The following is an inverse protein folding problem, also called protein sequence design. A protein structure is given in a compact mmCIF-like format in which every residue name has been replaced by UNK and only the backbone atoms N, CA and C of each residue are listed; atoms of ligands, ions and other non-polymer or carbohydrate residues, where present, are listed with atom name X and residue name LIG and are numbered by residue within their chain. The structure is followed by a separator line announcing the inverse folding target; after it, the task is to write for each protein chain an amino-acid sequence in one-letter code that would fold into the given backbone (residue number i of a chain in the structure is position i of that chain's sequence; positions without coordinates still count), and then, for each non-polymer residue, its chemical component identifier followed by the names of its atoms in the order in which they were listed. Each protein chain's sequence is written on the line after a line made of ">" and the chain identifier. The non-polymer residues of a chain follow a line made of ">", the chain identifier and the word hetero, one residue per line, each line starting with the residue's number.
data_IF_889957152474
#
_entry.id   IF_889957152474
#
_cell.length_a   1.000
_cell.length_b   1.000
_cell.length_c   1.000
_cell.angle_alpha   90.00
_cell.angle_beta   90.00
_cell.angle_gamma   90.00
#
_symmetry.space_group_name_H-M   'P 1'
#
loop_
_entity.id
_entity.type
_entity.pdbx_description
1 polymer ?
#
# COMPACT_ATOMS: atom_id res chain seq x y z
N UNK A 1 21.10 -29.20 -18.49
CA UNK A 1 20.86 -28.44 -16.92
C UNK A 1 19.26 -28.20 -16.94
N UNK A 2 18.35 -29.05 -16.41
CA UNK A 2 17.20 -29.20 -16.17
C UNK A 2 16.66 -27.82 -15.75
N UNK A 3 15.94 -27.07 -16.14
CA UNK A 3 15.33 -25.92 -16.16
C UNK A 3 14.33 -25.75 -15.07
N UNK A 4 14.93 -25.63 -13.42
CA UNK A 4 14.15 -26.45 -12.42
C UNK A 4 12.92 -25.01 -12.64
N UNK A 5 11.60 -25.69 -12.06
CA UNK A 5 10.28 -24.34 -11.75
C UNK A 5 10.31 -23.89 -10.68
N UNK A 6 11.60 -22.90 -10.59
CA UNK A 6 11.51 -22.07 -9.05
C UNK A 6 10.47 -21.43 -8.43
N UNK A 7 8.83 -21.94 -9.48
CA UNK A 7 7.72 -21.34 -8.74
C UNK A 7 7.34 -21.88 -7.08
N UNK A 8 7.30 -23.13 -7.27
CA UNK A 8 6.80 -23.71 -6.03
C UNK A 8 8.00 -22.77 -4.86
N UNK A 9 9.42 -22.73 -5.27
CA UNK A 9 10.06 -22.30 -4.22
C UNK A 9 10.14 -20.63 -3.71
N UNK A 10 9.78 -20.21 -5.17
CA UNK A 10 8.85 -18.57 -4.76
C UNK A 10 8.00 -18.40 -4.05
N UNK A 11 6.91 -19.02 -4.21
CA UNK A 11 5.86 -19.39 -3.79
C UNK A 11 5.89 -19.45 -2.26
N UNK A 12 6.40 -20.18 -1.86
CA UNK A 12 7.05 -20.56 -0.28
C UNK A 12 8.28 -19.93 0.33
N UNK A 13 8.30 -18.95 -0.40
CA UNK A 13 9.19 -17.90 0.42
C UNK A 13 8.61 -16.83 0.71
N UNK A 14 8.09 -16.16 0.12
CA UNK A 14 7.34 -15.05 -0.23
C UNK A 14 6.49 -14.78 1.14
N UNK A 15 6.41 -13.77 1.99
CA UNK A 15 6.01 -13.42 3.23
C UNK A 15 6.90 -13.61 4.07
N UNK A 16 7.60 -14.74 3.69
CA UNK A 16 9.07 -15.48 4.95
C UNK A 16 9.83 -14.10 5.16
N UNK A 17 10.40 -14.78 6.61
CA UNK A 17 12.16 -13.83 6.99
C UNK A 17 12.99 -14.37 6.34
N UNK A 18 13.74 -13.58 5.73
CA UNK A 18 15.24 -14.20 5.11
C UNK A 18 15.92 -15.36 5.40
N UNK A 19 15.81 -15.37 7.06
CA UNK A 19 16.28 -16.52 8.00
C UNK A 19 15.45 -17.85 7.51
N UNK A 20 14.28 -17.81 7.23
CA UNK A 20 13.40 -19.12 7.00
C UNK A 20 14.01 -19.88 5.94
N UNK A 21 13.68 -21.81 6.26
CA UNK A 21 14.16 -22.46 5.66
C UNK A 21 13.82 -22.06 3.98
N UNK A 22 12.39 -21.59 3.93
CA UNK A 22 12.14 -21.43 2.54
C UNK A 22 12.51 -20.32 1.28
N UNK A 23 12.84 -19.50 2.43
CA UNK A 23 13.77 -18.58 1.43
C UNK A 23 15.56 -18.96 1.63
N UNK A 24 16.33 -19.60 2.58
CA UNK A 24 17.33 -19.88 2.32
C UNK A 24 17.42 -20.95 0.74
N UNK A 25 16.31 -22.20 0.82
CA UNK A 25 16.60 -23.32 -0.20
C UNK A 25 16.63 -22.18 -1.94
N UNK A 26 15.39 -21.10 -1.64
CA UNK A 26 14.93 -20.15 -2.77
C UNK A 26 16.55 -19.38 -3.22
N UNK A 27 17.15 -18.97 -1.93
CA UNK A 27 18.59 -18.43 -2.39
C UNK A 27 19.19 -19.52 -3.10
N UNK A 28 19.92 -21.14 -2.77
CA UNK A 28 20.22 -21.73 -2.82
C UNK A 28 20.24 -22.35 -4.56
N UNK A 29 18.93 -22.16 -4.59
CA UNK A 29 18.30 -22.74 -6.36
C UNK A 29 18.47 -21.08 -7.56
N UNK A 30 18.81 -20.28 -7.02
CA UNK A 30 19.04 -18.94 -7.82
C UNK A 30 20.62 -19.17 -7.89
N UNK A 31 21.45 -19.75 -6.93
CA UNK A 31 22.92 -20.28 -7.27
C UNK A 31 23.62 -19.01 -6.35
N UNK A 32 23.16 -18.08 -5.43
CA UNK A 32 23.16 -17.03 -4.50
C UNK A 32 23.46 -17.37 -2.97
N UNK A 33 24.06 -16.07 -2.55
CA UNK A 33 24.17 -16.42 -1.23
C UNK A 33 23.00 -16.17 -0.28
N UNK A 34 22.74 -16.12 0.80
CA UNK A 34 21.21 -15.61 1.41
C UNK A 34 21.31 -14.53 1.16
N UNK A 35 20.36 -13.96 1.28
CA UNK A 35 19.86 -12.80 1.93
C UNK A 35 19.81 -11.98 3.10
N UNK A 36 20.30 -10.74 2.22
CA UNK A 36 20.99 -9.67 3.75
C UNK A 36 20.22 -9.19 4.19
N UNK A 37 20.21 -8.47 5.52
CA UNK A 37 19.10 -7.57 6.16
C UNK A 37 18.76 -6.55 5.21
N UNK A 38 17.96 -5.50 4.82
CA UNK A 38 17.56 -4.70 4.55
C UNK A 38 17.78 -3.62 5.35
N UNK A 39 17.65 -1.92 4.96
CA UNK A 39 17.66 -1.19 5.76
C UNK A 39 16.80 0.18 5.57
N UNK A 40 16.80 1.39 6.16
CA UNK A 40 15.74 2.30 5.43
C UNK A 40 15.89 2.45 4.45
N UNK A 41 17.40 3.05 3.93
CA UNK A 41 17.82 3.02 2.79
C UNK A 41 18.08 2.10 1.81
N UNK A 42 18.10 0.82 2.05
CA UNK A 42 18.17 -0.05 0.98
C UNK A 42 18.02 -1.23 1.34
N UNK A 43 17.37 -2.13 0.10
CA UNK A 43 16.51 -3.07 0.12
C UNK A 43 17.54 -4.48 -0.43
N UNK A 44 16.99 -5.79 -0.25
CA UNK A 44 18.03 -6.74 -0.52
C UNK A 44 17.44 -7.40 -1.88
N UNK A 45 18.31 -7.20 -3.20
CA UNK A 45 17.70 -7.92 -4.26
C UNK A 45 18.85 -9.20 -4.52
N UNK A 46 18.15 -10.46 -5.00
CA UNK A 46 18.94 -11.73 -4.97
C UNK A 46 18.27 -11.90 -6.40
N UNK A 47 19.27 -12.35 -7.58
CA UNK A 47 18.47 -12.38 -8.84
C UNK A 47 19.62 -13.58 -9.52
N UNK A 48 18.67 -14.64 -10.29
CA UNK A 48 19.71 -14.98 -11.69
C UNK A 48 19.01 -14.65 -13.17
N UNK A 49 19.85 -13.38 -13.56
CA UNK A 49 19.50 -13.33 -14.88
C UNK A 49 18.69 -14.35 -16.03
N UNK A 50 20.13 -15.44 -16.02
CA UNK A 50 19.56 -16.57 -16.90
C UNK A 50 18.82 -17.32 -17.05
N UNK A 51 17.83 -17.45 -15.16
CA UNK A 51 17.26 -18.36 -14.96
C UNK A 51 15.37 -17.20 -14.91
N UNK A 52 15.76 -15.93 -15.45
CA UNK A 52 14.68 -14.64 -15.32
C UNK A 52 13.50 -14.35 -14.27
N UNK A 53 14.71 -14.22 -13.33
CA UNK A 53 14.14 -14.56 -11.57
C UNK A 53 15.10 -13.42 -11.09
N UNK A 54 14.24 -12.38 -10.38
CA UNK A 54 15.06 -11.49 -9.24
C UNK A 54 13.81 -11.38 -7.94
N UNK A 55 14.23 -11.56 -7.19
CA UNK A 55 13.68 -11.30 -5.74
C UNK A 55 14.31 -10.65 -4.79
N UNK A 56 13.40 -9.85 -4.19
CA UNK A 56 13.30 -8.46 -3.26
C UNK A 56 13.18 -9.15 -1.74
N UNK A 57 13.94 -8.39 -0.99
CA UNK A 57 13.56 -8.76 0.49
C UNK A 57 13.56 -7.09 1.13
N UNK A 58 12.61 -6.92 1.75
CA UNK A 58 12.73 -5.83 2.70
C UNK A 58 11.91 -5.88 3.85
N UNK A 59 12.26 -4.86 4.81
CA UNK A 59 12.26 -4.48 5.99
C UNK A 59 10.80 -3.91 6.27
N UNK A 60 10.18 -3.00 5.33
CA UNK A 60 8.52 -3.07 5.66
C UNK A 60 8.24 -3.62 4.44
N UNK A 61 7.01 -3.84 4.96
CA UNK A 61 6.15 -5.14 4.17
C UNK A 61 4.89 -4.34 4.79
N UNK A 62 3.97 -4.08 4.23
CA UNK A 62 3.01 -3.57 4.70
C UNK A 62 1.36 -4.37 4.13
N UNK A 63 1.52 -5.10 5.68
CA UNK A 63 0.66 -5.71 6.08
C UNK A 63 0.15 -5.88 7.60
N UNK A 64 -0.57 -6.07 8.04
CA UNK A 64 -1.04 -6.22 9.45
C UNK A 64 -0.65 -6.99 10.23
N UNK A 65 0.07 -8.31 9.39
CA UNK A 65 0.91 -9.07 10.84
C UNK A 65 2.18 -8.18 10.82
N UNK A 66 3.08 -8.00 9.76
CA UNK A 66 4.46 -7.56 9.43
C UNK A 66 4.32 -5.97 9.94
N UNK A 67 3.60 -5.28 10.07
CA UNK A 67 3.71 -4.17 10.49
C UNK A 67 3.48 -3.88 12.18
N UNK A 68 4.34 -3.15 12.39
CA UNK A 68 5.28 -1.80 12.29
C UNK A 68 6.62 -2.81 11.97
N UNK A 69 7.83 -2.38 10.79
CA UNK A 69 8.84 -2.66 10.86
C UNK A 69 9.81 -2.76 12.24
N UNK A 70 10.52 -3.98 12.48
CA UNK A 70 11.15 -4.27 14.00
C UNK A 70 12.76 -4.23 13.87
N UNK A 71 13.10 -4.26 14.86
CA UNK A 71 14.78 -5.07 15.02
C UNK A 71 14.43 -5.58 15.61
N UNK A 72 16.05 -6.89 15.06
CA UNK A 72 16.48 -7.80 16.27
C UNK A 72 17.87 -7.36 17.11
N UNK A 73 17.81 -7.08 17.79
CA UNK A 73 19.49 -6.13 18.19
C UNK A 73 19.44 -4.87 17.24
N UNK A 74 20.66 -5.20 16.61
CA UNK A 74 20.93 -3.82 15.80
C UNK A 74 20.38 -4.23 14.32
N UNK A 75 19.84 -5.37 13.68
CA UNK A 75 19.62 -5.68 12.72
C UNK A 75 18.13 -5.42 12.50
N UNK A 76 17.80 -5.24 11.26
CA UNK A 76 16.13 -4.73 10.60
C UNK A 76 15.65 -6.35 10.33
N UNK A 77 14.78 -6.46 10.82
CA UNK A 77 14.15 -7.95 10.56
C UNK A 77 13.57 -7.99 8.90
N UNK A 78 13.73 -8.57 8.56
CA UNK A 78 13.99 -8.27 6.65
C UNK A 78 12.92 -9.71 5.97
N UNK A 79 12.24 -9.32 5.62
CA UNK A 79 11.01 -10.41 4.62
C UNK A 79 11.37 -10.35 3.34
N UNK A 80 10.95 -11.74 2.58
CA UNK A 80 11.17 -11.88 1.00
C UNK A 80 10.04 -11.09 0.63
N UNK A 81 9.43 -10.14 -0.32
CA UNK A 81 8.35 -9.20 -0.59
C UNK A 81 7.82 -9.20 -1.66
N UNK A 82 8.88 -9.52 -2.60
CA UNK A 82 8.20 -9.68 -4.45
C UNK A 82 9.48 -10.37 -5.03
N UNK A 83 8.92 -10.48 -5.98
CA UNK A 83 9.79 -11.20 -7.23
C UNK A 83 9.69 -10.02 -8.70
N UNK A 84 10.60 -9.94 -9.28
CA UNK A 84 10.44 -9.56 -10.87
C UNK A 84 10.48 -11.35 -11.66
N UNK A 85 9.36 -11.21 -12.46
CA UNK A 85 9.73 -12.55 -13.37
C UNK A 85 9.88 -12.25 -14.79
N UNK A 86 10.28 -12.95 -15.38
CA UNK A 86 11.24 -11.59 -16.95
C UNK A 86 10.90 -13.24 -17.91
N UNK A 87 10.70 -12.93 -19.07
CA UNK A 87 10.33 -13.03 -20.03
C UNK A 87 11.13 -14.83 -20.51
N UNK A 88 12.05 -15.11 -20.45
CA UNK A 88 13.14 -15.73 -20.18
C UNK A 88 12.37 -16.73 -19.09
N UNK A 89 12.08 -17.05 -18.04
CA UNK A 89 11.44 -17.83 -17.13
C UNK A 89 11.28 -19.00 -17.75
N UNK A 90 11.26 -20.05 -17.30
CA UNK A 90 10.78 -21.36 -17.76
C UNK A 90 9.69 -22.12 -16.88
N UNK A 91 9.70 -21.32 -15.58
CA UNK A 91 8.44 -21.75 -14.40
C UNK A 91 7.35 -21.58 -14.72
N UNK A 92 6.13 -22.02 -14.07
CA UNK A 92 4.90 -22.09 -13.96
C UNK A 92 4.52 -20.86 -13.89
N UNK A 93 3.23 -20.06 -14.93
CA UNK A 93 3.13 -18.30 -14.74
C UNK A 93 1.58 -18.69 -14.15
N UNK A 94 0.76 -17.22 -13.54
CA UNK A 94 -0.29 -17.67 -13.27
C UNK A 94 -1.17 -18.32 -14.28
N UNK A 95 -2.58 -18.84 -14.24
CA UNK A 95 -3.29 -19.18 -15.24
C UNK A 95 -3.64 -17.85 -16.26
N UNK A 96 -3.75 -18.68 -16.97
CA UNK A 96 -4.34 -17.64 -18.56
C UNK A 96 -3.41 -16.58 -18.98
N UNK A 97 -2.14 -16.96 -18.39
CA UNK A 97 -1.30 -15.92 -19.13
C UNK A 97 -0.01 -16.26 -19.72
N UNK A 98 0.40 -15.97 -20.34
CA UNK A 98 1.52 -16.10 -21.46
C UNK A 98 2.41 -14.69 -22.08
N UNK A 99 3.76 -14.88 -21.71
CA UNK A 99 4.41 -13.52 -22.69
C UNK A 99 4.15 -13.16 -23.76
N UNK A 100 3.68 -13.98 -24.65
CA UNK A 100 3.11 -13.72 -26.13
C UNK A 100 1.83 -12.60 -26.26
N UNK A 101 0.93 -12.63 -25.36
CA UNK A 101 -0.17 -11.63 -25.03
C UNK A 101 0.22 -10.37 -24.87
N UNK A 102 -0.29 -9.54 -26.31
CA UNK A 102 -0.22 -8.29 -26.55
C UNK A 102 -1.03 -7.73 -25.81
N UNK A 103 -0.95 -6.24 -25.49
CA UNK A 103 -1.97 -5.37 -24.81
C UNK A 103 -3.31 -5.66 -25.34
N UNK A 104 -4.07 -6.09 -26.54
CA UNK A 104 -5.45 -6.63 -26.95
C UNK A 104 -6.12 -7.70 -25.65
N UNK A 105 -5.35 -8.66 -26.00
CA UNK A 105 -5.04 -9.94 -25.83
C UNK A 105 -5.04 -10.19 -23.75
N UNK A 106 -4.20 -9.12 -23.18
CA UNK A 106 -4.75 -8.84 -22.30
C UNK A 106 -5.20 -8.18 -21.63
N UNK A 107 -6.18 -7.21 -22.19
CA UNK A 107 -7.18 -6.52 -21.63
C UNK A 107 -8.19 -7.09 -22.17
N UNK A 108 -8.44 -8.22 -22.72
CA UNK A 108 -9.80 -9.23 -22.93
C UNK A 108 -9.81 -9.91 -21.79
N UNK A 109 -8.27 -10.45 -21.25
CA UNK A 109 -8.63 -11.36 -19.96
C UNK A 109 -8.59 -10.73 -18.56
N UNK A 110 -7.54 -9.50 -18.50
CA UNK A 110 -6.87 -8.93 -16.85
C UNK A 110 -7.62 -7.37 -16.84
N UNK A 111 -7.55 -6.89 -15.62
CA UNK A 111 -7.95 -5.79 -15.19
C UNK A 111 -6.78 -4.84 -15.61
N UNK A 112 -6.86 -4.07 -16.78
CA UNK A 112 -5.85 -3.01 -17.18
C UNK A 112 -5.96 -2.00 -16.60
N UNK A 113 -4.99 -1.29 -15.69
CA UNK A 113 -4.99 -0.05 -14.80
C UNK A 113 -3.38 0.64 -15.32
N UNK A 114 -3.07 1.84 -15.20
CA UNK A 114 -2.58 2.72 -15.49
C UNK A 114 -1.94 3.18 -13.45
N UNK A 115 -0.78 3.14 -13.47
CA UNK A 115 -0.16 2.62 -12.08
C UNK A 115 1.10 3.67 -11.81
N UNK A 116 0.42 4.75 -10.99
CA UNK A 116 2.32 5.36 -10.27
C UNK A 116 2.23 6.65 -11.47
N UNK A 117 3.41 7.28 -11.13
CA UNK A 117 3.44 8.69 -11.56
C UNK A 117 4.14 8.56 -12.84
N UNK A 118 4.79 7.53 -13.18
CA UNK A 118 5.56 7.11 -14.50
C UNK A 118 4.19 6.87 -15.55
N UNK A 119 2.92 6.61 -15.04
CA UNK A 119 1.88 5.96 -16.11
C UNK A 119 2.01 4.64 -16.24
N UNK A 120 2.76 3.72 -15.83
CA UNK A 120 2.84 2.42 -16.45
C UNK A 120 1.40 1.78 -16.70
N UNK A 121 1.61 0.95 -17.45
CA UNK A 121 -0.02 0.25 -18.08
C UNK A 121 0.70 -1.21 -17.16
N UNK A 122 -0.26 -1.49 -16.32
CA UNK A 122 0.02 -2.65 -15.48
C UNK A 122 -1.12 -3.56 -15.80
N UNK A 123 -1.20 -4.78 -15.99
CA UNK A 123 -2.42 -5.61 -16.23
C UNK A 123 -2.62 -6.59 -14.48
N UNK A 124 -3.43 -6.81 -13.18
CA UNK A 124 -3.98 -7.41 -12.60
C UNK A 124 -4.34 -9.44 -12.64
N UNK A 125 -2.95 -9.98 -12.82
CA UNK A 125 -3.27 -11.12 -12.67
C UNK A 125 -4.55 -11.98 -11.99
N UNK A 126 -4.09 -13.74 -11.91
CA UNK A 126 -5.38 -14.24 -11.12
C UNK A 126 -3.90 -14.41 -9.79
N UNK A 127 -4.42 -14.53 -8.67
CA UNK A 127 -3.54 -14.32 -7.47
C UNK A 127 -2.56 -15.97 -7.62
N UNK A 128 -1.42 -15.74 -7.32
CA UNK A 128 -0.79 -17.39 -7.83
C UNK A 128 -1.00 -18.42 -6.12
N UNK A 129 -1.56 -17.46 -4.77
CA UNK A 129 -1.55 -18.13 -3.33
C UNK A 129 -2.24 -17.08 -2.84
N UNK A 130 -3.20 -17.16 -1.59
CA UNK A 130 -3.76 -16.84 -0.97
C UNK A 130 -2.27 -15.69 -0.10
N UNK A 131 -2.89 -14.39 -0.23
CA UNK A 131 -2.66 -13.45 0.59
C UNK A 131 -0.97 -13.14 -0.46
N UNK A 132 -1.30 -13.26 -1.56
CA UNK A 132 0.11 -12.89 -3.04
C UNK A 132 -0.90 -12.38 -3.62
N UNK A 133 0.10 -11.49 -4.78
CA UNK A 133 -0.63 -10.60 -5.80
C UNK A 133 0.18 -10.87 -7.00
N UNK A 134 -0.19 -10.70 -7.98
CA UNK A 134 0.66 -10.86 -9.76
C UNK A 134 0.43 -9.21 -10.35
N UNK A 135 0.96 -9.01 -11.02
CA UNK A 135 0.61 -8.19 -11.66
C UNK A 135 2.07 -7.76 -13.13
N UNK A 136 1.64 -7.26 -14.29
CA UNK A 136 1.80 -7.80 -15.20
C UNK A 136 2.49 -5.83 -16.18
N UNK A 137 3.21 -5.36 -16.23
CA UNK A 137 3.94 -4.35 -17.15
C UNK A 137 4.22 -4.59 -18.66
N UNK A 138 3.71 -4.18 -19.30
CA UNK A 138 4.12 -4.30 -20.77
C UNK A 138 4.99 -3.34 -21.33
N UNK A 139 5.70 -3.06 -22.01
CA UNK A 139 6.86 -2.08 -22.85
C UNK A 139 5.83 -1.79 -23.67
N UNK A 140 6.81 -0.25 -24.63
CA UNK A 140 6.46 0.33 -25.77
C UNK A 140 5.94 -0.39 -26.71
N UNK A 141 6.61 -1.49 -26.95
CA UNK A 141 5.92 -2.39 -28.17
C UNK A 141 4.35 -2.96 -27.88
N UNK A 142 3.75 -2.73 -26.82
CA UNK A 142 2.69 -4.08 -25.98
C UNK A 142 3.25 -5.26 -25.46
N UNK A 143 4.30 -5.48 -25.46
CA UNK A 143 4.48 -7.01 -24.80
C UNK A 143 4.89 -6.79 -23.85
N UNK A 144 4.07 -8.08 -22.82
CA UNK A 144 4.71 -8.34 -21.53
C UNK A 144 6.56 -7.95 -21.54
N UNK A 145 6.49 -6.95 -20.57
CA UNK A 145 8.17 -6.69 -20.04
C UNK A 145 8.67 -7.28 -18.63
N UNK A 146 7.69 -7.47 -17.76
CA UNK A 146 8.03 -8.39 -16.85
C UNK A 146 6.59 -8.77 -16.19
N UNK A 147 6.87 -9.81 -14.77
CA UNK A 147 5.34 -9.69 -14.05
C UNK A 147 6.52 -9.34 -12.59
N UNK A 148 5.80 -8.77 -11.73
CA UNK A 148 5.67 -8.89 -10.56
C UNK A 148 4.81 -9.79 -9.76
N UNK A 149 5.64 -10.55 -8.68
CA UNK A 149 4.76 -11.19 -7.81
C UNK A 149 5.29 -10.72 -6.45
N UNK A 150 4.09 -10.49 -5.85
CA UNK A 150 4.31 -9.81 -4.03
C UNK A 150 3.41 -10.43 -3.56
N UNK A 151 3.72 -10.40 -2.03
CA UNK A 151 3.16 -10.41 -0.89
C UNK A 151 1.99 -9.09 -1.32
N UNK A 152 0.34 -9.70 -0.62
CA UNK A 152 -0.62 -8.32 -0.97
C UNK A 152 -0.58 -7.81 0.38
N UNK A 153 0.14 -6.38 -0.47
CA UNK A 153 0.26 -5.31 0.52
C UNK A 153 -0.97 -4.59 0.46
N UNK A 154 -1.33 -3.93 1.95
CA UNK A 154 -2.49 -3.00 1.87
C UNK A 154 -1.70 -2.07 2.85
N UNK A 155 -2.28 -0.77 1.77
CA UNK A 155 -1.68 0.46 1.97
C UNK A 155 -2.42 1.37 3.37
N UNK A 156 -1.44 1.97 4.10
CA UNK A 156 -2.32 2.87 5.26
C UNK A 156 -2.28 4.20 5.11
N UNK A 157 -3.51 4.84 4.98
CA UNK A 157 -4.40 6.22 5.28
C UNK A 157 -3.61 7.15 6.34
N UNK A 158 -4.04 6.52 7.60
CA UNK A 158 -3.19 7.00 8.83
C UNK A 158 -2.09 6.31 9.74
N UNK A 159 -1.15 6.79 10.01
CA UNK A 159 0.05 6.23 10.41
C UNK A 159 0.12 6.58 11.68
N UNK A 160 0.59 5.65 12.94
CA UNK A 160 1.25 6.48 14.75
C UNK A 160 2.53 5.23 14.11
N UNK A 161 3.56 5.23 13.97
CA UNK A 161 5.03 4.61 14.51
C UNK A 161 4.86 4.37 16.13
N UNK A 162 5.59 3.10 16.09
CA UNK A 162 5.68 3.18 17.33
C UNK A 162 6.46 3.76 18.32
N UNK A 163 7.60 4.61 17.68
CA UNK A 163 8.62 5.66 18.48
C UNK A 163 8.15 7.04 17.86
N UNK A 164 6.84 7.34 17.18
CA UNK A 164 6.55 8.34 16.86
C UNK A 164 5.71 8.60 18.01
N UNK A 165 5.67 10.42 18.34
CA UNK A 165 5.11 10.83 19.53
C UNK A 165 3.51 11.17 18.86
N UNK A 166 2.12 10.75 19.34
CA UNK A 166 0.98 10.60 18.58
C UNK A 166 0.23 11.85 18.43
N UNK A 167 1.08 13.29 18.97
CA UNK A 167 0.94 14.55 18.35
C UNK A 167 0.96 14.66 17.14
N UNK A 168 2.12 13.94 16.45
CA UNK A 168 2.60 14.43 15.49
C UNK A 168 1.54 14.06 14.05
N UNK A 169 0.37 13.01 14.30
CA UNK A 169 -0.30 12.42 13.62
C UNK A 169 -1.85 12.92 14.20
N UNK A 170 -2.13 13.91 14.66
CA UNK A 170 -3.25 14.42 14.94
C UNK A 170 -3.90 15.00 13.60
N UNK A 171 -3.54 15.22 12.38
CA UNK A 171 -4.50 15.27 11.22
C UNK A 171 -4.74 13.86 10.67
N UNK A 172 -3.57 13.24 10.68
CA UNK A 172 -4.35 11.85 10.79
C UNK A 172 -5.28 11.05 10.86
N UNK A 173 -5.22 11.38 12.37
CA UNK A 173 -6.35 11.51 13.54
C UNK A 173 -8.10 12.14 13.22
N UNK A 174 -7.71 13.00 12.44
CA UNK A 174 -8.92 14.12 11.84
C UNK A 174 -9.20 13.30 10.97
N UNK A 175 -8.93 12.99 10.04
CA UNK A 175 -9.32 12.09 8.34
C UNK A 175 -9.59 10.79 9.06
N UNK A 176 -9.60 9.68 9.90
CA UNK A 176 -10.09 8.82 10.47
C UNK A 176 -11.55 8.82 10.98
N UNK A 177 -11.42 9.79 12.35
CA UNK A 177 -12.51 9.95 12.46
C UNK A 177 -13.80 10.54 11.78
N UNK A 178 -13.26 11.32 10.90
CA UNK A 178 -14.47 11.54 9.72
C UNK A 178 -14.34 10.46 8.91
N UNK A 179 -13.82 9.42 8.61
CA UNK A 179 -14.40 8.49 7.88
C UNK A 179 -15.22 7.25 8.87
N UNK A 180 -14.69 7.29 10.06
CA UNK A 180 -16.16 6.72 11.12
C UNK A 180 -17.51 7.17 10.97
N UNK A 181 -17.19 8.92 10.82
CA UNK A 181 -18.58 9.18 11.28
C UNK A 181 -19.43 9.72 10.14
N UNK A 182 -19.14 9.52 8.89
CA UNK A 182 -19.66 9.21 7.56
C UNK A 182 -19.97 8.21 7.03
N UNK A 183 -19.19 6.99 7.77
CA UNK A 183 -19.82 5.78 7.25
C UNK A 183 -18.62 5.00 6.11
N UNK A 184 -17.91 6.09 5.89
CA UNK A 184 -17.11 5.74 4.94
C UNK A 184 -15.93 4.29 6.05
N UNK A 185 -15.83 4.62 6.55
CA UNK A 185 -15.07 2.99 7.57
C UNK A 185 -16.33 1.72 7.95
N UNK A 186 -15.43 0.91 7.78
CA UNK A 186 -16.41 -0.50 7.78
C UNK A 186 -16.97 -0.62 9.39
N UNK A 187 -17.79 -0.86 10.03
CA UNK A 187 -18.69 -1.13 10.72
C UNK A 187 -17.28 -2.58 11.59
N UNK A 188 -17.46 -3.11 10.97
CA UNK A 188 -17.11 -4.37 11.33
C UNK A 188 -15.63 -4.42 12.14
N UNK A 189 -14.51 -2.87 12.04
CA UNK A 189 -13.65 -2.49 12.16
C UNK A 189 -13.57 -2.40 13.65
N UNK A 190 -15.17 -1.53 14.25
CA UNK A 190 -14.68 -0.60 15.56
C UNK A 190 -15.71 -1.89 16.37
N UNK A 191 -15.37 -1.77 17.86
CA UNK A 191 -15.36 -2.40 18.81
C UNK A 191 -16.87 -2.08 19.22
N UNK A 192 -18.00 -2.73 19.83
CA UNK A 192 -19.14 -1.88 20.29
C UNK A 192 -19.38 -0.74 20.78
N UNK A 193 -20.31 0.56 20.57
CA UNK A 193 -20.08 1.98 21.37
C UNK A 193 -19.11 2.43 20.61
N UNK A 194 -17.44 1.95 20.18
CA UNK A 194 -16.35 3.17 20.04
C UNK A 194 -17.26 4.58 19.09
N UNK A 195 -18.01 3.87 18.21
CA UNK A 195 -18.16 4.75 17.16
C UNK A 195 -19.28 5.67 18.01
N UNK A 196 -19.98 5.53 18.38
CA UNK A 196 -21.04 6.47 19.87
C UNK A 196 -20.16 7.49 20.11
N UNK A 197 -19.24 6.72 21.06
CA UNK A 197 -18.50 7.62 21.74
C UNK A 197 -17.90 8.71 21.16
N UNK A 198 -17.53 8.25 19.97
CA UNK A 198 -17.04 9.23 19.27
C UNK A 198 -17.81 10.57 18.79
N UNK A 199 -19.37 10.07 18.19
CA UNK A 199 -20.49 10.92 17.57
C UNK A 199 -20.51 11.71 19.23
N UNK A 200 -20.74 11.50 20.13
CA UNK A 200 -20.72 12.02 21.36
C UNK A 200 -19.45 12.98 22.13
N UNK A 201 -18.41 13.21 21.58
CA UNK A 201 -17.30 13.83 21.45
C UNK A 201 -16.58 13.24 22.86
N UNK A 202 -16.72 12.36 23.02
CA UNK A 202 -16.21 11.57 24.29
C UNK A 202 -14.68 10.95 24.16
N UNK A 203 -14.51 10.67 22.70
CA UNK A 203 -12.78 10.54 22.21
C UNK A 203 -12.61 11.59 21.81
N UNK A 204 -11.55 11.52 21.47
CA UNK A 204 -10.81 13.15 20.95
C UNK A 204 -10.67 11.81 19.51
N UNK A 205 -10.44 13.00 18.42
CA UNK A 205 -10.10 12.44 17.02
C UNK A 205 -8.27 11.88 17.34
N UNK A 206 -7.40 12.50 17.76
CA UNK A 206 -6.47 11.13 17.73
C UNK A 206 -6.39 10.46 18.79
N UNK A 207 -7.23 10.04 19.87
CA UNK A 207 -7.48 9.24 21.09
C UNK A 207 -8.06 8.33 19.96
N UNK A 208 -9.24 8.33 19.03
CA UNK A 208 -9.83 7.23 18.37
C UNK A 208 -8.92 6.83 17.45
N UNK A 209 -8.30 7.46 16.55
CA UNK A 209 -6.90 6.62 15.62
C UNK A 209 -6.11 6.23 16.65
N UNK A 210 -5.47 6.20 17.70
CA UNK A 210 -4.39 5.31 18.51
C UNK A 210 -4.81 4.44 19.65
N UNK A 211 -6.69 4.82 19.83
CA UNK A 211 -7.12 3.62 20.40
C UNK A 211 -7.68 2.41 19.71
N UNK A 212 -8.65 2.86 19.03
CA UNK A 212 -9.85 2.24 18.64
C UNK A 212 -9.40 1.99 17.33
N UNK A 213 -8.69 2.42 16.56
CA UNK A 213 -7.71 1.81 15.18
C UNK A 213 -6.68 0.96 15.48
N UNK A 214 -5.84 1.21 16.64
CA UNK A 214 -4.59 1.08 17.21
C UNK A 214 -3.63 1.51 16.18
N UNK A 215 -4.11 2.88 16.06
CA UNK A 215 -2.80 3.96 15.85
C UNK A 215 -2.74 3.94 14.19
N UNK A 216 -3.70 2.85 13.44
CA UNK A 216 -3.56 2.35 11.47
C UNK A 216 -5.00 2.61 11.52
N UNK A 217 -5.20 3.56 10.38
CA UNK A 217 -6.37 3.04 9.03
C UNK A 217 -5.43 2.39 7.94
N UNK A 218 -5.89 1.43 7.92
CA UNK A 218 -5.35 0.89 6.74
C UNK A 218 -6.53 1.19 5.45
N UNK A 219 -6.16 0.63 3.88
CA UNK A 219 -6.97 0.86 2.72
C UNK A 219 -8.38 -0.32 3.02
N UNK A 220 -8.45 -1.13 2.99
CA UNK A 220 -9.64 -2.68 3.61
C UNK A 220 -10.08 -2.59 5.27
N UNK A 221 -9.74 -1.07 5.52
CA UNK A 221 -11.15 -0.46 6.68
C UNK A 221 -11.99 -0.22 6.46
N UNK A 222 -11.68 1.15 5.36
CA UNK A 222 -12.39 1.83 4.07
C UNK A 222 -13.29 0.89 3.34
N UNK A 223 -14.83 1.06 3.61
CA UNK A 223 -15.77 0.48 2.44
C UNK A 223 -15.41 0.47 1.35
N UNK A 224 -15.56 -0.33 0.26
CA UNK A 224 -15.05 -0.85 -1.03
C UNK A 224 -15.72 0.32 -2.16
N UNK A 225 -16.73 1.29 -1.61
CA UNK A 225 -17.35 2.03 -2.56
C UNK A 225 -16.89 3.46 -2.19
N UNK A 226 -15.46 3.82 -1.40
CA UNK A 226 -15.34 4.86 -0.83
C UNK A 226 -13.76 4.91 -1.11
N UNK A 227 -12.74 3.64 -1.58
CA UNK A 227 -11.72 2.88 -1.41
C UNK A 227 -10.85 3.82 -2.50
N UNK A 228 -12.12 3.93 -3.66
CA UNK A 228 -11.13 4.90 -4.73
C UNK A 228 -10.77 6.47 -4.35
N UNK A 229 -11.82 7.09 -3.99
CA UNK A 229 -11.52 8.81 -2.84
C UNK A 229 -10.78 8.16 -2.37
N UNK A 230 -10.82 7.82 -0.98
CA UNK A 230 -9.57 7.95 0.02
C UNK A 230 -8.17 7.53 -0.56
N UNK A 231 -7.66 6.39 -1.31
CA UNK A 231 -6.88 6.28 -1.47
C UNK A 231 -6.25 7.41 -2.75
N UNK A 232 -7.46 7.93 -3.92
CA UNK A 232 -6.12 8.91 -4.55
C UNK A 232 -6.28 10.44 -3.47
N UNK A 233 -7.38 10.57 -2.75
CA UNK A 233 -6.86 12.00 -1.33
C UNK A 233 -6.19 12.08 -0.94
N UNK A 234 -5.86 10.44 0.00
CA UNK A 234 -4.71 10.52 0.65
C UNK A 234 -3.31 10.39 -0.15
N UNK A 235 -2.95 9.84 -0.97
CA UNK A 235 -1.82 9.42 -1.50
C UNK A 235 -1.47 10.80 -2.32
N UNK A 236 -2.40 11.97 -2.60
CA UNK A 236 -1.97 13.09 -3.74
C UNK A 236 -2.07 12.81 -5.29
N UNK A 237 -3.33 11.82 -5.51
CA UNK A 237 -3.11 10.88 -6.43
C UNK A 237 -4.73 11.53 -7.23
N UNK A 238 -4.97 12.74 -7.14
CA UNK A 238 -6.12 13.68 -7.68
C UNK A 238 -5.45 14.49 -8.73
N UNK A 239 -6.31 14.79 -9.44
CA UNK A 239 -6.47 16.13 -10.51
C UNK A 239 -7.18 17.01 -10.03
N UNK A 240 -6.94 17.92 -9.77
CA UNK A 240 -6.05 18.58 -9.83
C UNK A 240 -5.22 17.83 -8.64
N UNK A 241 -3.44 18.12 -8.52
CA UNK A 241 -2.88 17.47 -7.08
C UNK A 241 -3.42 18.38 -5.97
N UNK A 242 -3.63 19.44 -6.15
CA UNK A 242 -4.20 19.99 -5.08
C UNK A 242 -5.42 19.51 -4.36
N UNK A 243 -6.42 19.15 -4.63
CA UNK A 243 -7.05 18.63 -4.27
C UNK A 243 -6.64 17.51 -3.15
N UNK A 244 -5.69 17.25 -2.50
CA UNK A 244 -5.38 16.16 -1.52
C UNK A 244 -5.25 16.45 -0.14
N UNK A 245 -5.33 15.44 0.49
CA UNK A 245 -5.54 15.88 1.81
C UNK A 245 -4.31 16.55 2.92
N UNK A 246 -3.07 16.32 2.21
CA UNK A 246 -2.17 17.31 2.30
C UNK A 246 -2.74 19.21 2.14
N UNK A 247 -2.80 19.09 1.19
CA UNK A 247 -2.91 20.19 0.38
C UNK A 247 -3.92 21.42 1.59
N UNK A 248 -4.86 20.60 1.94
CA UNK A 248 -6.41 20.76 2.34
C UNK A 248 -5.78 20.82 4.15
N UNK A 249 -4.61 20.00 4.30
CA UNK A 249 -4.21 20.53 5.74
C UNK A 249 -3.35 21.51 5.99
N UNK A 250 -2.70 21.60 5.31
CA UNK A 250 -1.97 23.09 4.64
C UNK A 250 -2.73 24.15 5.17
N UNK A 251 -3.78 24.14 4.25
CA UNK A 251 -4.65 25.63 4.19
C UNK A 251 -4.96 25.62 5.15
N UNK A 252 -5.79 24.37 6.14
CA UNK A 252 -6.36 24.96 7.23
C UNK A 252 -5.34 25.23 8.32
N UNK A 253 -4.21 23.96 8.71
CA UNK A 253 -3.66 24.51 9.85
C UNK A 253 -2.14 24.82 9.87
N UNK A 254 -1.36 24.69 8.44
CA UNK A 254 -0.16 25.30 8.17
C UNK A 254 0.76 23.71 7.96
N UNK A 255 2.03 23.97 8.26
CA UNK A 255 2.67 22.64 8.04
C UNK A 255 1.97 21.24 8.73
N UNK A 256 2.06 20.11 8.26
CA UNK A 256 1.67 18.96 9.51
C UNK A 256 2.46 18.93 10.80
N UNK A 257 1.82 18.53 11.28
CA UNK A 257 2.25 18.16 12.77
C UNK A 257 3.76 17.18 12.51
N UNK A 258 3.77 16.38 11.63
CA UNK A 258 5.02 15.70 11.34
C UNK A 258 6.20 16.18 10.98
N UNK A 259 6.32 17.58 10.34
CA UNK A 259 7.01 18.34 9.87
C UNK A 259 7.46 19.58 10.61
N UNK A 260 6.38 19.58 11.36
CA UNK A 260 6.79 20.97 12.37
C UNK A 260 8.37 21.03 13.43
N UNK A 261 8.90 21.83 13.49
CA UNK A 261 10.28 21.89 14.18
C UNK A 261 10.00 22.38 15.76
N UNK A 262 11.13 21.77 16.27
CA UNK A 262 10.98 21.96 17.68
C UNK A 262 10.38 23.27 18.52
N UNK A 263 9.48 23.19 19.03
CA UNK A 263 9.19 24.71 19.28
C UNK A 263 8.04 25.26 18.50
N UNK A 264 7.84 25.09 17.53
CA UNK A 264 6.70 25.28 15.95
C UNK A 264 5.17 25.21 16.81
N UNK A 265 4.25 26.02 17.15
CA UNK A 265 2.77 25.52 17.69
C UNK A 265 2.14 24.56 16.54
N UNK A 266 1.68 23.55 17.25
CA UNK A 266 1.13 22.02 16.93
C UNK A 266 0.09 22.21 16.78
N UNK A 267 -1.00 21.94 15.78
CA UNK A 267 -2.27 21.51 15.34
C UNK A 267 -2.18 20.79 16.55
N UNK A 268 -3.31 21.29 17.50
CA UNK A 268 -3.97 20.40 19.05
C UNK A 268 -5.25 19.46 18.28
N UNK A 269 -5.10 18.38 19.21
CA UNK A 269 -6.27 17.34 19.12
C UNK A 269 -7.48 18.13 19.97
N UNK A 270 -8.20 18.37 18.99
CA UNK A 270 -9.36 18.74 19.27
C UNK A 270 -10.63 18.48 18.49
N UNK A 271 -11.93 18.98 18.96
CA UNK A 271 -13.09 18.69 18.41
C UNK A 271 -13.30 19.95 17.61
N UNK A 272 -12.85 21.22 17.83
CA UNK A 272 -12.53 22.51 17.05
C UNK A 272 -12.16 22.73 15.92
N UNK A 273 -10.72 21.87 16.02
CA UNK A 273 -9.84 22.03 14.60
C UNK A 273 -10.39 21.04 14.11
N UNK A 274 -11.46 19.51 14.30
CA UNK A 274 -11.72 18.91 13.48
C UNK A 274 -12.76 19.56 12.53
N UNK A 275 -13.70 20.09 13.17
CA UNK A 275 -14.62 20.83 12.96
C UNK A 275 -14.46 22.19 11.50
N UNK A 276 -13.20 22.25 11.64
CA UNK A 276 -12.44 23.41 10.78
C UNK A 276 -12.00 22.43 9.44
N UNK A 277 -11.73 21.08 9.43
CA UNK A 277 -11.23 20.62 8.29
C UNK A 277 -12.22 19.65 7.79
N UNK A 278 -13.15 18.69 8.67
CA UNK A 278 -14.23 18.05 8.58
C UNK A 278 -15.04 18.60 7.29
N UNK A 279 -15.66 19.70 7.25
CA UNK A 279 -16.21 19.87 5.80
C UNK A 279 -15.43 20.14 4.63
N UNK A 280 -14.15 20.46 4.77
CA UNK A 280 -13.09 20.22 3.62
C UNK A 280 -13.14 18.51 2.74
N UNK A 281 -13.10 17.85 3.65
CA UNK A 281 -13.19 16.47 3.58
C UNK A 281 -14.54 16.10 2.63
N UNK A 282 -15.27 16.37 3.36
CA UNK A 282 -17.13 16.36 2.73
C UNK A 282 -16.82 16.95 1.69
N UNK A 283 -16.50 18.48 1.41
CA UNK A 283 -16.25 18.77 0.19
C UNK A 283 -15.51 17.97 -0.79
N UNK A 284 -14.32 17.65 -0.53
CA UNK A 284 -13.74 16.73 -1.75
C UNK A 284 -14.72 15.40 -2.17
N UNK A 285 -14.93 14.92 -0.87
CA UNK A 285 -15.92 13.74 -1.31
C UNK A 285 -17.14 14.02 -2.32
N UNK A 286 -17.39 14.99 -2.23
CA UNK A 286 -18.88 15.66 -3.03
C UNK A 286 -18.12 15.62 -4.33
N UNK A 287 -16.98 16.48 -4.73
CA UNK A 287 -16.39 16.47 -6.07
C UNK A 287 -16.06 15.46 -6.74
N UNK A 288 -15.74 14.70 -5.68
CA UNK A 288 -15.32 13.36 -6.42
C UNK A 288 -16.39 12.61 -6.97
N UNK A 289 -17.85 12.75 -6.24
CA UNK A 289 -19.48 12.52 -6.78
C UNK A 289 -19.32 12.63 -8.27
N UNK A 290 -19.30 14.35 -8.06
CA UNK A 290 -19.48 14.76 -9.23
C UNK A 290 -18.57 14.89 -10.50
N UNK A 291 -17.25 14.00 -10.33
CA UNK A 291 -16.34 14.02 -10.85
C UNK A 291 -16.06 15.37 -11.39
N UNK A 292 -15.75 16.33 -10.51
CA UNK A 292 -15.20 17.45 -10.55
C UNK A 292 -13.52 17.71 -10.14
N UNK A 293 -13.25 16.56 -9.61
CA UNK A 293 -11.73 15.55 -9.54
C UNK A 293 -11.83 14.50 -9.70
N UNK A 294 -10.76 13.84 -10.13
CA UNK A 294 -10.86 12.20 -10.39
C UNK A 294 -9.45 12.00 -10.25
N UNK A 295 -8.91 10.46 -10.00
CA UNK A 295 -7.29 10.07 -9.85
C UNK A 295 -6.70 10.12 -11.09
N UNK A 296 -5.42 10.76 -10.70
CA UNK A 296 -4.39 11.06 -12.12
C UNK A 296 -4.22 9.66 -12.17
N UNK A 297 -4.46 8.30 -11.38
CA UNK A 297 -4.17 7.34 -11.84
C UNK A 297 -4.91 5.74 -11.58
N UNK A 298 -4.94 5.12 -11.72
CA UNK A 298 -6.17 4.10 -11.36
C UNK A 298 -7.55 4.26 -12.17
N UNK A 299 -7.23 4.84 -13.62
CA UNK A 299 -8.13 4.82 -14.64
C UNK A 299 -8.61 3.50 -15.00
N UNK A 300 -10.19 2.78 -14.83
CA UNK A 300 -10.52 1.92 -16.19
C UNK A 300 -10.51 3.06 -17.29
N UNK A 301 -10.44 2.42 -18.14
CA UNK A 301 -10.32 3.21 -19.05
C UNK A 301 -11.50 3.51 -19.47
N UNK A 302 -12.40 4.78 -19.76
CA UNK A 302 -13.55 5.33 -20.36
C UNK A 302 -14.01 4.66 -21.63
N UNK A 303 -15.19 3.98 -21.23
CA UNK A 303 -16.08 3.16 -22.53
C UNK A 303 -15.15 3.97 -24.03
#
# INVERSE_FOLDING_TARGET
>A
MTTEDLTPLLLDALGKRIDDPAAVRLAEALGKKPFKNATPGNRCDIGNRKLGIEVIAEMNLATRSHFPPRKDGRKWVTWVSAAFIYPNYRGSLPAGFDWQMDDAALTARFKRRVEGAVEEVRFTLPPPAEGLRAKVSINSAGLPKHMLVSVDEEETYATIYPDSKPEHSVEDGFFASWCALNGILRQDRLAAGQLDALRKRELSPLAFLSSSLGGLLWQNDVRPEHAAFCHAYMNRLMEPEKASALFDTQETFGDSNNWRKPGDAMTQDGWENFDRIAPRYAQRLEQWNRREIHSMVDWPEQP
#
